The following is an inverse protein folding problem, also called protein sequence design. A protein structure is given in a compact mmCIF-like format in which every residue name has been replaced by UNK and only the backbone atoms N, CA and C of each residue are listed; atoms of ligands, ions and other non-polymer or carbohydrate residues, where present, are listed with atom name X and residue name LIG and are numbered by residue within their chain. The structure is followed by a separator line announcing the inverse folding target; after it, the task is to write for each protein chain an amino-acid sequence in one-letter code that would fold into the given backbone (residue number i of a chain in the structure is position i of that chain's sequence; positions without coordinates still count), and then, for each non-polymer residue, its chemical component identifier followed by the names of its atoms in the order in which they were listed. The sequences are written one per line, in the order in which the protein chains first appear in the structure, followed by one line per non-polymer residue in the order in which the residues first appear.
data_IF_808622028677
#
_entry.id   IF_808622028677
#
_cell.length_a   1.000
_cell.length_b   1.000
_cell.length_c   1.000
_cell.angle_alpha   90.00
_cell.angle_beta   90.00
_cell.angle_gamma   90.00
#
_symmetry.space_group_name_H-M   'P 1'
#
loop_
_entity.id
_entity.type
_entity.pdbx_description
1 polymer ?
#
# COMPACT_ATOMS: atom_id res chain seq x y z
N UNK A 1 -17.48 -17.78 8.34
CA UNK A 1 -17.12 -18.11 9.44
C UNK A 1 -17.42 -19.10 10.66
N UNK A 2 -18.02 -19.12 10.64
CA UNK A 2 -19.20 -19.67 12.12
C UNK A 2 -18.29 -21.15 11.77
N UNK A 3 -18.95 -22.23 10.56
CA UNK A 3 -18.50 -23.49 9.80
C UNK A 3 -17.01 -23.58 10.36
N UNK A 4 -16.39 -22.72 9.88
CA UNK A 4 -14.99 -23.20 9.67
C UNK A 4 -13.80 -22.98 11.18
N UNK A 5 -14.87 -22.03 12.00
CA UNK A 5 -14.10 -22.07 13.54
C UNK A 5 -14.66 -23.41 14.47
N UNK A 6 -15.62 -24.04 14.17
CA UNK A 6 -15.90 -25.59 14.59
C UNK A 6 -15.44 -26.34 13.62
N UNK A 7 -15.16 -26.56 12.53
CA UNK A 7 -15.20 -27.86 11.82
C UNK A 7 -12.88 -27.90 11.83
N UNK A 8 -12.63 -26.96 11.56
CA UNK A 8 -10.80 -26.69 11.17
C UNK A 8 -10.53 -24.89 11.83
N UNK A 9 -10.10 -25.20 12.70
CA UNK A 9 -9.78 -24.09 13.93
C UNK A 9 -8.52 -23.35 13.24
N UNK A 10 -6.86 -24.35 12.78
CA UNK A 10 -6.19 -23.62 11.89
C UNK A 10 -6.61 -23.01 10.62
N UNK A 11 -7.31 -23.47 9.99
CA UNK A 11 -8.03 -22.46 8.77
C UNK A 11 -8.37 -21.26 8.97
N UNK A 12 -9.27 -21.71 10.17
CA UNK A 12 -10.02 -20.21 10.51
C UNK A 12 -9.22 -19.35 11.21
N UNK A 13 -8.10 -19.60 12.04
CA UNK A 13 -6.89 -18.59 12.59
C UNK A 13 -6.04 -17.95 11.29
N UNK A 14 -5.97 -18.72 10.68
CA UNK A 14 -5.14 -18.31 9.14
C UNK A 14 -6.12 -17.39 8.26
N UNK A 15 -7.33 -17.33 8.21
CA UNK A 15 -7.97 -16.70 7.03
C UNK A 15 -8.37 -15.64 7.85
N UNK A 16 -9.28 -15.97 9.23
CA UNK A 16 -10.01 -14.72 9.65
C UNK A 16 -8.87 -14.08 10.74
N UNK A 17 -7.66 -14.11 10.98
CA UNK A 17 -6.67 -13.64 11.85
C UNK A 17 -7.03 -11.63 12.25
N UNK A 18 -6.88 -11.29 11.22
CA UNK A 18 -7.84 -9.60 11.11
C UNK A 18 -8.97 -9.52 11.59
N UNK A 19 -9.43 -10.41 11.63
CA UNK A 19 -11.29 -10.22 12.48
C UNK A 19 -11.38 -11.12 13.45
N UNK A 20 -10.44 -11.77 14.48
CA UNK A 20 -9.47 -11.80 15.56
C UNK A 20 -9.35 -11.41 16.17
N UNK A 21 -7.97 -10.57 15.65
CA UNK A 21 -6.75 -9.02 16.17
C UNK A 21 -8.32 -7.71 16.89
N UNK A 22 -9.14 -7.78 15.86
CA UNK A 22 -10.09 -6.89 16.16
C UNK A 22 -11.50 -7.11 16.76
N UNK A 23 -11.72 -8.91 17.72
CA UNK A 23 -12.72 -9.34 18.40
C UNK A 23 -13.90 -8.75 17.47
N UNK A 24 -13.61 -9.20 16.48
CA UNK A 24 -15.01 -9.43 15.26
C UNK A 24 -15.52 -10.80 14.99
N UNK A 25 -16.53 -11.30 15.05
CA UNK A 25 -17.67 -12.53 15.22
C UNK A 25 -18.10 -12.89 14.19
N UNK A 26 -18.88 -13.78 13.61
CA UNK A 26 -19.46 -13.82 12.56
C UNK A 26 -21.16 -13.08 12.76
N UNK A 27 -21.88 -12.74 13.79
CA UNK A 27 -22.57 -12.41 14.24
C UNK A 27 -22.40 -10.81 13.82
N UNK A 28 -21.59 -10.59 14.60
CA UNK A 28 -20.83 -8.81 14.02
C UNK A 28 -21.06 -8.14 12.49
N UNK A 29 -20.70 -9.16 11.75
CA UNK A 29 -20.48 -8.83 10.37
C UNK A 29 -22.28 -8.07 9.77
N UNK A 30 -23.17 -8.68 10.08
CA UNK A 30 -24.46 -8.28 9.58
C UNK A 30 -24.52 -6.87 9.85
N UNK A 31 -24.15 -6.17 11.47
CA UNK A 31 -24.38 -5.47 11.70
C UNK A 31 -23.19 -4.11 11.30
N UNK A 32 -22.10 -4.04 11.15
CA UNK A 32 -21.05 -3.61 10.66
C UNK A 32 -21.37 -3.23 9.23
N UNK A 33 -22.05 -3.99 8.41
CA UNK A 33 -22.67 -3.84 7.16
C UNK A 33 -23.88 -2.75 7.05
N UNK A 34 -24.79 -3.15 8.06
CA UNK A 34 -25.75 -2.64 8.01
C UNK A 34 -25.65 -1.08 8.48
N UNK A 35 -24.64 -0.44 9.28
CA UNK A 35 -24.60 0.22 9.51
C UNK A 35 -23.21 1.23 8.93
N UNK A 36 -22.36 0.82 8.06
CA UNK A 36 -22.30 1.04 7.24
C UNK A 36 -22.63 2.11 5.80
N UNK A 37 -23.46 0.76 5.74
CA UNK A 37 -24.66 1.06 4.34
C UNK A 37 -25.50 2.36 4.82
N UNK A 38 -25.95 2.74 6.27
CA UNK A 38 -26.22 3.81 6.65
C UNK A 38 -25.44 4.81 6.58
N UNK A 39 -24.38 4.88 6.93
CA UNK A 39 -23.25 6.02 7.14
C UNK A 39 -23.28 6.23 5.35
N UNK A 40 -22.49 5.37 4.37
CA UNK A 40 -22.40 5.75 3.26
C UNK A 40 -23.79 7.01 2.63
N UNK A 41 -25.07 6.50 3.12
CA UNK A 41 -26.57 7.03 2.22
C UNK A 41 -26.64 8.31 3.21
N UNK A 42 -25.93 8.20 4.16
CA UNK A 42 -25.79 9.72 4.41
C UNK A 42 -25.14 10.60 4.59
N UNK A 43 -23.45 9.93 4.10
CA UNK A 43 -22.65 11.39 3.73
C UNK A 43 -21.78 10.14 2.26
N UNK A 44 -22.38 10.15 1.52
CA UNK A 44 -21.68 9.13 0.12
C UNK A 44 -19.79 9.50 0.42
N UNK A 45 -19.63 11.26 0.20
CA UNK A 45 -17.86 11.05 0.33
C UNK A 45 -17.58 11.59 1.74
N UNK A 46 -17.82 10.76 2.86
CA UNK A 46 -17.00 10.84 4.19
C UNK A 46 -15.76 10.79 3.92
N UNK A 47 -14.65 11.81 4.44
CA UNK A 47 -13.31 12.01 4.18
C UNK A 47 -13.03 10.84 5.40
N UNK A 48 -11.78 10.15 5.21
CA UNK A 48 -11.02 9.25 6.12
C UNK A 48 -10.34 10.32 6.84
N UNK A 49 -10.80 10.19 9.18
CA UNK A 49 -10.15 11.19 9.40
C UNK A 49 -8.88 10.86 9.79
N UNK A 50 -8.54 9.59 9.58
CA UNK A 50 -7.13 8.71 10.13
C UNK A 50 -6.33 8.41 8.95
N UNK A 51 -6.79 9.12 7.46
CA UNK A 51 -6.20 9.48 6.89
C UNK A 51 -4.92 10.73 7.29
N UNK A 52 -3.87 10.34 7.16
CA UNK A 52 -2.84 10.66 7.56
C UNK A 52 -2.16 11.84 6.68
N UNK A 53 -1.59 13.16 6.71
CA UNK A 53 -1.31 13.90 6.07
C UNK A 53 -0.42 13.23 5.10
N UNK A 54 -0.93 13.49 4.04
CA UNK A 54 -0.36 12.48 2.57
C UNK A 54 0.89 13.59 2.29
N UNK A 55 2.19 13.13 2.18
CA UNK A 55 3.22 13.90 2.17
C UNK A 55 2.89 14.32 0.67
N UNK A 56 3.27 15.46 0.74
CA UNK A 56 2.74 16.64 -0.10
C UNK A 56 3.71 15.83 -1.42
N UNK A 57 3.27 17.05 -2.69
CA UNK A 57 3.78 16.05 -4.23
C UNK A 57 5.13 16.50 -3.91
N UNK A 58 5.73 17.62 -3.34
CA UNK A 58 7.08 18.04 -3.80
C UNK A 58 7.89 16.69 -2.76
N UNK A 59 7.66 16.23 -1.41
CA UNK A 59 8.13 15.44 -1.00
C UNK A 59 8.13 14.23 -1.51
N UNK A 60 7.22 13.64 -2.14
CA UNK A 60 6.89 12.53 -2.91
C UNK A 60 8.13 12.42 -4.39
N UNK A 61 8.23 13.45 -5.11
CA UNK A 61 9.03 13.55 -6.10
C UNK A 61 10.69 13.53 -5.29
N UNK A 62 10.88 14.07 -4.29
CA UNK A 62 11.98 14.07 -4.08
C UNK A 62 12.32 12.70 -3.56
N UNK A 63 11.62 12.13 -2.96
CA UNK A 63 12.00 10.46 -2.70
C UNK A 63 12.05 9.78 -4.33
N UNK A 64 11.35 10.00 -4.81
CA UNK A 64 11.16 9.12 -5.92
C UNK A 64 12.39 9.75 -6.89
N UNK A 65 12.99 10.65 -6.89
CA UNK A 65 13.95 10.97 -7.65
C UNK A 65 15.22 10.63 -7.22
N UNK A 66 15.52 10.14 -5.84
CA UNK A 66 16.39 9.41 -5.10
C UNK A 66 16.86 7.95 -6.01
N UNK A 67 15.97 7.53 -6.55
CA UNK A 67 15.89 5.87 -7.27
C UNK A 67 15.61 6.46 -8.20
N UNK A 68 15.58 7.65 -9.08
CA UNK A 68 15.11 7.71 -10.44
C UNK A 68 16.74 7.75 -10.96
N UNK A 69 17.48 6.70 -12.43
CA UNK A 69 18.20 7.24 -12.76
C UNK A 69 18.34 8.29 -13.87
N UNK A 70 19.04 9.10 -13.80
CA UNK A 70 19.13 10.16 -15.07
C UNK A 70 19.47 9.67 -16.00
N UNK A 71 19.36 10.54 -17.40
CA UNK A 71 20.35 10.14 -18.82
C UNK A 71 21.42 10.73 -18.41
N UNK A 72 22.10 10.05 -19.16
CA UNK A 72 24.03 10.56 -19.39
C UNK A 72 23.70 11.97 -20.02
N UNK A 73 24.54 12.88 -20.25
CA UNK A 73 24.70 14.29 -20.55
C UNK A 73 25.68 13.73 -21.74
N UNK A 74 25.83 14.81 -23.20
CA UNK A 74 26.45 14.23 -24.08
C UNK A 74 27.72 13.63 -23.56
N UNK A 75 28.53 15.20 -22.89
CA UNK A 75 29.85 15.33 -22.63
C UNK A 75 30.27 14.07 -21.61
N UNK A 76 29.01 13.74 -21.16
CA UNK A 76 30.01 12.44 -19.51
C UNK A 76 29.58 11.08 -20.86
N UNK A 77 29.07 11.32 -21.99
CA UNK A 77 28.87 9.93 -22.54
C UNK A 77 30.53 9.93 -23.81
N UNK A 78 30.60 11.11 -23.96
CA UNK A 78 32.08 11.33 -24.59
C UNK A 78 33.52 10.74 -23.92
N UNK A 79 33.24 11.52 -22.86
CA UNK A 79 34.20 11.11 -21.68
C UNK A 79 34.08 8.89 -21.30
N UNK A 80 33.17 8.48 -21.30
CA UNK A 80 33.21 6.82 -20.73
C UNK A 80 33.74 6.45 -22.13
N UNK A 81 33.05 6.89 -23.42
CA UNK A 81 33.90 6.57 -24.41
C UNK A 81 35.46 6.58 -24.64
N UNK A 82 35.97 7.84 -24.48
CA UNK A 82 37.44 7.97 -24.65
C UNK A 82 37.81 7.12 -23.21
N UNK A 83 37.46 7.40 -21.97
CA UNK A 83 38.25 6.27 -20.66
C UNK A 83 37.91 4.56 -21.65
N UNK A 84 37.04 4.33 -21.64
CA UNK A 84 36.66 2.97 -22.54
C UNK A 84 37.82 2.47 -23.46
N UNK A 85 38.05 3.42 -24.36
CA UNK A 85 38.96 3.37 -25.20
C UNK A 85 40.55 3.08 -24.63
N UNK A 86 41.16 4.13 -24.08
CA UNK A 86 42.57 3.99 -22.93
C UNK A 86 42.41 2.83 -22.26
N UNK A 87 41.09 2.06 -21.60
CA UNK A 87 41.20 0.67 -20.91
C UNK A 87 41.79 -0.48 -21.64
N UNK A 88 41.00 -0.02 -23.01
CA UNK A 88 41.24 -0.87 -24.11
C UNK A 88 42.65 -1.30 -24.88
N UNK A 89 43.35 -0.40 -24.48
CA UNK A 89 45.06 -0.05 -25.62
C UNK A 89 46.29 -0.45 -24.58
#
# INVERSE_FOLDING_TARGET
METLADDDEERFKSQFQKYIDDEVDAGDLEEIYAEAHKAIRADPFKKDEDAASKKTKEEWKAESLKYRTKKLTHAEKEARVQEKIRELV
#
